data_IF_683605360592
#
_entry.id   IF_683605360592
#
_cell.length_a   1.000
_cell.length_b   1.000
_cell.length_c   1.000
_cell.angle_alpha   90.00
_cell.angle_beta   90.00
_cell.angle_gamma   90.00
#
_symmetry.space_group_name_H-M   'P 1'
#
loop_
_entity.id
_entity.type
_entity.pdbx_description
1 polymer ?
#
# COMPACT_ATOMS: atom_id res chain seq x y z
N UNK A 1 -11.77 -12.92 -15.49
CA UNK A 1 -12.58 -12.83 -14.44
C UNK A 1 -12.52 -11.29 -14.61
N UNK A 2 -13.31 -10.45 -13.67
CA UNK A 2 -13.10 -9.35 -14.16
C UNK A 2 -12.71 -8.62 -12.53
N UNK A 3 -11.80 -7.49 -12.70
CA UNK A 3 -11.69 -7.48 -11.07
C UNK A 3 -12.39 -6.04 -10.88
N UNK A 4 -12.76 -5.51 -9.51
CA UNK A 4 -13.73 -4.86 -9.17
C UNK A 4 -13.23 -3.46 -8.32
N UNK A 5 -13.78 -2.52 -8.06
CA UNK A 5 -13.10 -1.40 -7.59
C UNK A 5 -13.44 -1.75 -6.11
N UNK A 6 -12.37 -1.99 -5.27
CA UNK A 6 -12.26 -1.88 -3.69
C UNK A 6 -13.87 -1.45 -3.36
N UNK A 7 -14.51 -1.84 -2.48
CA UNK A 7 -15.25 -1.06 -1.59
C UNK A 7 -14.19 -0.95 -0.13
N UNK A 8 -14.77 0.57 0.42
CA UNK A 8 -14.07 1.15 1.10
C UNK A 8 -14.47 0.40 2.89
N UNK A 9 -13.60 -0.05 3.51
CA UNK A 9 -14.18 -0.20 4.43
C UNK A 9 -14.41 0.78 5.76
N UNK A 10 -14.59 2.17 5.51
CA UNK A 10 -14.80 3.26 6.06
C UNK A 10 -15.24 3.93 5.22
N UNK A 11 -15.56 5.31 5.88
CA UNK A 11 -16.44 6.28 4.81
C UNK A 11 -15.35 7.61 4.65
N UNK A 12 -15.57 7.86 3.13
CA UNK A 12 -14.32 8.88 2.92
C UNK A 12 -13.66 10.07 3.90
N UNK A 13 -13.90 10.25 4.65
CA UNK A 13 -13.80 11.32 5.43
C UNK A 13 -13.56 10.66 6.86
N UNK A 14 -13.38 9.43 7.15
CA UNK A 14 -13.47 8.54 8.16
C UNK A 14 -11.54 8.78 8.47
N UNK A 15 -10.77 9.16 7.60
CA UNK A 15 -8.98 9.20 8.09
C UNK A 15 -8.77 10.44 8.74
N UNK A 16 -9.55 11.60 8.58
CA UNK A 16 -9.55 12.70 8.79
C UNK A 16 -8.83 12.93 10.28
N UNK A 17 -8.37 13.93 10.51
CA UNK A 17 -7.33 14.78 9.52
C UNK A 17 -6.27 14.43 8.75
N UNK A 18 -6.05 13.16 9.09
CA UNK A 18 -4.68 12.59 8.38
C UNK A 18 -4.91 12.21 6.85
N UNK A 19 -5.83 12.09 5.90
CA UNK A 19 -6.02 11.64 4.97
C UNK A 19 -7.55 12.68 4.82
N UNK A 20 -7.47 13.78 4.01
CA UNK A 20 -8.88 14.37 3.69
C UNK A 20 -9.57 13.89 2.97
N UNK A 21 -11.05 13.56 3.01
CA UNK A 21 -12.00 13.84 2.16
C UNK A 21 -11.98 13.49 0.79
N UNK A 22 -11.36 14.99 0.22
CA UNK A 22 -10.57 15.09 -0.84
C UNK A 22 -9.80 14.41 -1.70
N UNK A 23 -8.91 13.96 -0.78
CA UNK A 23 -7.58 12.91 -1.58
C UNK A 23 -8.29 11.46 -1.74
N UNK A 24 -9.20 11.27 -0.44
CA UNK A 24 -9.68 10.00 -0.72
C UNK A 24 -10.96 9.38 -1.91
N UNK A 25 -11.24 10.50 -2.09
CA UNK A 25 -12.38 10.90 -3.55
C UNK A 25 -11.65 10.73 -4.37
N UNK A 26 -10.33 11.39 -5.07
CA UNK A 26 -9.70 11.15 -5.55
C UNK A 26 -8.75 9.82 -5.73
N UNK A 27 -8.46 10.15 -5.55
CA UNK A 27 -7.18 9.09 -4.77
C UNK A 27 -7.73 7.04 -5.17
N UNK A 28 -9.23 6.94 -4.46
CA UNK A 28 -10.05 6.07 -4.55
C UNK A 28 -11.13 5.90 -6.06
N UNK A 29 -11.68 6.79 -5.55
CA UNK A 29 -12.65 7.37 -6.62
C UNK A 29 -12.03 7.55 -8.23
N UNK A 30 -11.10 7.99 -8.46
CA UNK A 30 -10.29 8.42 -9.43
C UNK A 30 -9.16 7.85 -10.13
N UNK A 31 -8.39 7.84 -9.15
CA UNK A 31 -6.76 6.79 -9.43
C UNK A 31 -7.24 5.31 -9.38
N UNK A 32 -7.30 4.54 -8.24
CA UNK A 32 -7.74 3.47 -8.14
C UNK A 32 -8.59 2.62 -9.43
N UNK A 33 -10.11 3.19 -9.79
CA UNK A 33 -11.09 3.52 -10.20
C UNK A 33 -10.46 3.22 -11.85
N UNK A 34 -9.55 4.00 -12.47
CA UNK A 34 -9.05 4.05 -13.35
C UNK A 34 -8.16 3.13 -13.51
N UNK A 35 -7.04 2.77 -12.83
CA UNK A 35 -6.72 1.87 -12.90
C UNK A 35 -7.45 -0.13 -13.08
N UNK A 36 -8.11 -0.38 -12.37
CA UNK A 36 -9.46 -0.91 -12.39
C UNK A 36 -9.82 -1.22 -13.51
N UNK A 37 -10.39 0.06 -14.20
CA UNK A 37 -11.12 -0.37 -15.72
C UNK A 37 -10.07 -0.23 -16.88
N UNK A 38 -8.84 0.25 -16.38
CA UNK A 38 -7.68 0.18 -17.50
C UNK A 38 -7.42 -1.01 -17.93
N UNK A 39 -7.22 -1.87 -16.62
CA UNK A 39 -6.51 -3.36 -16.13
C UNK A 39 -7.75 -4.38 -17.07
N UNK A 40 -9.04 -3.89 -16.65
CA UNK A 40 -10.38 -5.27 -17.11
C UNK A 40 -9.82 -5.01 -18.66
N UNK A 41 -9.92 -3.85 -18.93
CA UNK A 41 -9.84 -3.54 -20.89
C UNK A 41 -8.60 -4.08 -21.18
N UNK A 42 -7.27 -3.69 -20.82
CA UNK A 42 -6.23 -4.65 -21.38
C UNK A 42 -6.08 -5.94 -21.12
N UNK A 43 -6.70 -6.43 -20.27
CA UNK A 43 -6.70 -8.18 -20.14
C UNK A 43 -7.37 -9.24 -21.08
N UNK A 44 -8.37 -8.46 -21.68
CA UNK A 44 -9.37 -9.45 -22.36
C UNK A 44 -8.76 -10.00 -23.54
N UNK A 45 -8.61 -11.23 -23.97
CA UNK A 45 -8.28 -12.04 -24.99
C UNK A 45 -6.98 -12.45 -24.67
N UNK A 46 -6.28 -12.11 -23.84
CA UNK A 46 -4.79 -12.12 -22.98
C UNK A 46 -4.84 -13.32 -22.28
N UNK A 47 -3.75 -14.22 -21.92
CA UNK A 47 -3.89 -14.65 -20.79
C UNK A 47 -3.75 -14.67 -19.86
N UNK A 48 -4.52 -13.60 -19.51
CA UNK A 48 -4.39 -12.66 -17.86
C UNK A 48 -6.03 -12.34 -17.68
N UNK A 49 -6.88 -12.74 -18.67
CA UNK A 49 -8.06 -12.68 -18.47
C UNK A 49 -8.92 -13.28 -17.49
N UNK A 50 -8.68 -14.33 -16.96
CA UNK A 50 -8.99 -15.05 -15.79
C UNK A 50 -8.06 -15.74 -14.88
N UNK A 51 -6.51 -14.35 -14.74
CA UNK A 51 -6.09 -14.52 -13.52
C UNK A 51 -6.69 -13.77 -12.45
N UNK A 52 -5.97 -14.19 -11.23
CA UNK A 52 -6.09 -13.35 -10.13
C UNK A 52 -4.73 -11.98 -10.42
N UNK A 53 -5.01 -11.51 -9.37
CA UNK A 53 -4.49 -9.98 -9.70
C UNK A 53 -2.78 -10.23 -9.39
N UNK A 54 -2.53 -10.83 -8.08
CA UNK A 54 -0.89 -11.73 -8.19
C UNK A 54 -0.19 -11.96 -9.13
N UNK A 55 -0.86 -13.15 -9.59
CA UNK A 55 -0.33 -13.65 -10.53
C UNK A 55 0.07 -12.49 -11.80
N UNK A 56 -1.34 -11.95 -12.32
CA UNK A 56 -0.67 -10.83 -13.63
C UNK A 56 0.37 -10.28 -12.34
N UNK A 57 0.73 -9.40 -11.79
CA UNK A 57 1.42 -8.14 -11.47
C UNK A 57 3.33 -9.63 -11.21
N UNK A 58 2.92 -10.55 -10.95
CA UNK A 58 4.36 -11.74 -10.91
C UNK A 58 4.53 -11.53 -12.78
N UNK A 59 3.16 -11.92 -13.52
CA UNK A 59 3.95 -12.46 -14.86
C UNK A 59 3.64 -11.80 -15.62
N UNK A 60 3.43 -10.17 -15.66
CA UNK A 60 3.01 -9.35 -16.98
C UNK A 60 3.84 -8.32 -16.65
N UNK A 61 4.11 -7.54 -18.02
CA UNK A 61 4.86 -6.32 -18.02
C UNK A 61 4.06 -5.08 -18.61
N UNK A 62 5.09 -3.79 -18.99
CA UNK A 62 4.45 -2.48 -19.72
C UNK A 62 3.07 -2.48 -18.91
N UNK A 63 2.23 -1.90 -19.94
CA UNK A 63 0.82 -1.39 -19.14
C UNK A 63 0.00 -2.62 -18.47
N UNK A 64 -0.32 -3.56 -18.73
CA UNK A 64 -0.69 -4.63 -17.91
C UNK A 64 -0.02 -4.48 -16.51
N UNK A 65 1.18 -4.93 -16.50
CA UNK A 65 1.64 -4.83 -15.00
C UNK A 65 1.45 -3.60 -14.41
N UNK A 66 1.31 -2.42 -15.02
CA UNK A 66 1.77 -1.05 -14.21
C UNK A 66 0.10 -1.02 -13.93
N UNK A 67 -1.10 -1.03 -14.61
CA UNK A 67 -2.80 -0.98 -13.99
C UNK A 67 -3.10 -2.22 -12.76
N UNK A 68 -1.96 -3.47 -13.10
CA UNK A 68 -2.35 -4.15 -12.02
C UNK A 68 -1.35 -4.52 -10.72
N UNK A 69 -0.22 -3.70 -10.78
CA UNK A 69 0.40 -3.42 -9.64
C UNK A 69 -0.23 -2.47 -9.06
N UNK A 70 -0.84 -0.90 -9.38
CA UNK A 70 -1.45 -0.23 -8.88
C UNK A 70 -2.84 -0.97 -8.59
N UNK A 71 -3.34 -0.82 -9.19
CA UNK A 71 -4.86 -2.10 -8.39
C UNK A 71 -4.23 -3.07 -7.04
N UNK A 72 -3.49 -3.92 -7.21
CA UNK A 72 -3.64 -4.53 -6.05
C UNK A 72 -2.45 -3.74 -5.04
N UNK A 73 -1.72 -2.85 -5.04
CA UNK A 73 -1.35 -1.82 -4.49
C UNK A 73 -2.11 -1.00 -3.24
N UNK A 74 -3.14 -0.34 -4.18
CA UNK A 74 -4.39 0.68 -3.60
C UNK A 74 -5.15 -0.35 -2.61
N UNK A 75 -5.59 -1.96 -3.04
CA UNK A 75 -6.66 -2.69 -2.93
C UNK A 75 -5.39 -3.27 -1.07
N UNK A 76 -4.63 -2.87 -1.19
CA UNK A 76 -4.00 -2.92 -0.06
C UNK A 76 -3.66 -1.76 1.00
N UNK A 77 -3.54 -1.18 0.68
CA UNK A 77 -3.42 0.49 0.67
C UNK A 77 -4.41 0.76 1.43
N UNK A 78 -5.69 1.11 0.72
CA UNK A 78 -7.07 1.01 1.65
C UNK A 78 -7.70 0.50 2.57
N UNK A 79 -7.44 -1.00 2.70
CA UNK A 79 -7.67 -1.50 3.75
C UNK A 79 -7.23 -1.92 4.60
N UNK A 80 -5.90 -1.41 4.70
CA UNK A 80 -5.13 -1.07 5.69
C UNK A 80 -4.91 0.17 7.02
N UNK A 81 -6.70 0.65 6.85
CA UNK A 81 -6.26 1.94 7.49
C UNK A 81 -8.20 2.13 8.62
N UNK A 82 -7.79 2.57 9.30
CA UNK A 82 -8.80 2.99 9.95
C UNK A 82 -9.34 4.43 10.49
N UNK A 83 -10.30 4.98 11.52
CA UNK A 83 -9.90 6.44 12.08
C UNK A 83 -9.27 6.49 13.01
N UNK A 84 -8.71 7.62 13.22
CA UNK A 84 -7.61 7.77 14.06
C UNK A 84 -7.57 7.01 15.15
N UNK A 85 -6.81 6.69 16.00
CA UNK A 85 -6.92 5.80 16.92
C UNK A 85 -5.19 5.93 17.61
N UNK A 86 -4.92 5.70 18.72
CA UNK A 86 -3.57 5.24 18.95
C UNK A 86 -3.03 3.92 19.39
N UNK A 87 -3.89 3.43 18.77
CA UNK A 87 -2.95 1.67 17.96
C UNK A 87 -2.06 1.10 18.03
N UNK A 88 -1.48 0.60 18.32
CA UNK A 88 -0.42 0.11 18.05
C UNK A 88 -0.23 -1.74 17.54
N UNK A 89 1.07 -2.15 16.60
CA UNK A 89 0.88 -3.91 16.32
C UNK A 89 1.69 -4.20 17.78
N UNK A 90 0.61 -5.38 17.82
CA UNK A 90 0.97 -6.37 19.12
C UNK A 90 0.52 -7.90 18.68
N UNK A 91 0.73 -8.65 19.09
CA UNK A 91 1.27 -10.14 18.87
C UNK A 91 2.34 -10.83 18.12
N UNK A 92 2.20 -11.45 17.29
CA UNK A 92 3.16 -12.25 16.07
C UNK A 92 4.10 -10.73 15.31
N UNK A 93 2.78 -10.17 14.83
CA UNK A 93 3.54 -8.80 13.93
C UNK A 93 4.91 -7.88 15.26
N UNK A 94 4.60 -7.63 16.11
CA UNK A 94 4.74 -6.68 17.26
C UNK A 94 6.15 -7.16 17.17
N UNK A 95 6.43 -8.39 17.99
CA UNK A 95 7.13 -9.52 18.26
C UNK A 95 8.35 -9.60 16.75
N UNK A 96 8.05 -9.61 15.34
CA UNK A 96 8.50 -9.90 14.37
C UNK A 96 9.14 -8.79 13.89
N UNK A 97 8.77 -7.58 14.57
CA UNK A 97 9.08 -6.19 14.38
C UNK A 97 10.31 -5.75 15.43
N UNK A 98 10.27 -6.20 16.37
CA UNK A 98 11.23 -5.66 17.42
C UNK A 98 12.20 -6.75 17.19
N UNK A 99 12.34 -8.28 16.60
CA UNK A 99 13.11 -8.83 16.44
C UNK A 99 13.80 -8.72 15.27
N UNK A 100 13.44 -7.00 14.11
CA UNK A 100 14.38 -7.03 13.31
C UNK A 100 14.68 -5.83 13.59
N UNK A 101 13.86 -5.12 13.92
CA UNK A 101 14.45 -3.80 14.37
C UNK A 101 14.51 -3.32 15.96
N UNK A 102 14.93 -3.74 17.07
CA UNK A 102 14.62 -3.61 18.16
C UNK A 102 13.61 -3.14 18.95
N UNK A 103 12.86 -2.34 18.01
CA UNK A 103 11.85 -1.68 18.87
C UNK A 103 10.59 -1.49 17.64
N UNK A 104 9.69 -0.86 18.13
CA UNK A 104 8.60 -0.63 16.65
C UNK A 104 8.99 0.81 16.64
N UNK A 105 9.38 1.49 17.21
CA UNK A 105 9.90 3.29 17.14
C UNK A 105 10.66 2.99 16.12
N UNK A 106 11.89 1.87 16.44
CA UNK A 106 12.69 1.81 15.65
C UNK A 106 12.48 0.89 13.89
N UNK A 107 11.91 0.50 13.84
CA UNK A 107 11.10 0.02 12.75
C UNK A 107 10.51 1.31 11.84
N UNK A 108 9.63 2.33 12.59
CA UNK A 108 8.75 3.60 12.30
C UNK A 108 10.29 4.35 11.13
N UNK A 109 10.82 4.48 12.25
CA UNK A 109 12.45 5.28 11.90
C UNK A 109 12.85 5.06 10.39
N UNK A 110 13.12 3.71 10.21
CA UNK A 110 13.58 3.26 9.33
C UNK A 110 12.57 3.06 7.98
N UNK A 111 11.46 2.98 8.40
CA UNK A 111 9.86 2.83 7.41
C UNK A 111 10.25 4.24 6.79
N UNK A 112 10.35 5.21 7.44
CA UNK A 112 10.03 6.71 7.55
C UNK A 112 11.24 7.35 6.56
N UNK A 113 12.57 6.80 6.65
CA UNK A 113 13.80 7.41 5.76
C UNK A 113 13.29 6.56 4.97
N UNK A 114 13.13 4.91 4.31
CA UNK A 114 12.75 4.47 3.07
C UNK A 114 11.83 5.42 2.42
N UNK A 115 10.45 5.90 2.84
CA UNK A 115 9.41 6.07 2.14
C UNK A 115 10.19 7.70 1.73
N UNK A 116 10.35 8.56 2.62
CA UNK A 116 11.32 9.88 2.02
C UNK A 116 12.06 9.55 1.35
N UNK A 117 13.33 9.06 1.63
CA UNK A 117 14.39 8.90 0.38
C UNK A 117 13.69 8.03 -0.73
N UNK A 118 12.53 7.94 -1.01
CA UNK A 118 12.43 7.16 -2.09
C UNK A 118 12.45 8.31 -3.68
N UNK A 119 13.36 7.94 -4.36
CA UNK A 119 13.30 9.12 -5.84
C UNK A 119 12.31 9.10 -6.33
N UNK A 120 11.12 9.97 -6.92
CA UNK A 120 10.15 10.31 -7.37
C UNK A 120 8.65 9.09 -6.95
N UNK A 121 8.19 8.88 -7.70
CA UNK A 121 7.03 7.63 -7.61
C UNK A 121 6.84 6.75 -7.27
N UNK A 122 6.59 6.08 -5.76
CA UNK A 122 6.62 4.61 -5.95
C UNK A 122 5.77 4.19 -4.55
N UNK A 123 6.75 3.03 -3.86
CA UNK A 123 6.01 2.71 -2.49
C UNK A 123 6.51 1.98 -1.39
N UNK A 124 6.65 2.64 -0.25
CA UNK A 124 7.61 1.72 0.63
C UNK A 124 6.55 1.16 1.30
N UNK A 125 7.29 -0.74 1.22
CA UNK A 125 6.77 -1.45 2.08
C UNK A 125 7.11 -2.08 3.01
N UNK A 126 6.49 -2.44 4.23
CA UNK A 126 7.01 -3.97 5.01
C UNK A 126 6.48 -5.19 4.21
N UNK A 127 7.45 -6.02 4.35
CA UNK A 127 7.21 -7.07 3.43
C UNK A 127 7.57 -8.59 4.10
N UNK A 128 6.99 -9.58 4.07
CA UNK A 128 7.80 -11.23 4.53
C UNK A 128 8.40 -11.37 3.89
N UNK A 129 9.58 -12.66 3.86
CA UNK A 129 9.87 -13.66 2.81
C UNK A 129 9.06 -14.83 3.30
N UNK A 130 9.14 -16.04 2.73
CA UNK A 130 8.57 -17.25 3.12
C UNK A 130 8.76 -17.77 4.63
N UNK A 131 9.88 -17.37 5.71
CA UNK A 131 10.20 -17.88 6.38
C UNK A 131 9.55 -16.81 7.57
N UNK A 132 8.93 -15.59 7.11
CA UNK A 132 8.45 -14.48 8.10
C UNK A 132 9.10 -13.95 8.44
N UNK A 133 10.04 -13.74 7.88
CA UNK A 133 11.25 -12.89 8.42
C UNK A 133 10.83 -11.45 7.57
N UNK A 134 10.86 -10.25 8.58
CA UNK A 134 10.71 -9.00 7.81
C UNK A 134 11.64 -8.07 7.51
N UNK A 135 11.55 -7.23 6.20
CA UNK A 135 12.42 -6.38 5.47
C UNK A 135 11.20 -5.07 5.15
N UNK A 136 12.12 -4.08 4.99
CA UNK A 136 11.44 -3.21 4.44
C UNK A 136 11.78 -3.11 3.21
N UNK A 137 11.04 -2.84 1.62
CA UNK A 137 11.27 -2.52 0.41
C UNK A 137 10.80 -1.12 -0.34
N UNK A 138 11.95 -0.55 -1.12
CA UNK A 138 11.47 0.42 -1.81
C UNK A 138 11.17 -0.05 -3.10
N UNK A 139 9.46 0.39 -3.68
CA UNK A 139 9.38 -0.19 -5.00
C UNK A 139 8.74 1.17 -5.56
N UNK A 140 9.48 0.86 -7.58
CA UNK A 140 8.93 2.27 -7.86
C UNK A 140 8.03 2.56 -8.86
N UNK A 141 7.30 3.31 -8.99
CA UNK A 141 5.83 3.19 -9.33
C UNK A 141 5.27 2.49 -9.65
N UNK A 142 4.66 1.42 -9.88
CA UNK A 142 3.72 0.19 -9.74
C UNK A 142 3.85 -0.91 -8.86
N UNK A 143 5.80 -0.86 -8.67
CA UNK A 143 6.13 -1.79 -8.12
C UNK A 143 5.87 -2.87 -6.47
N UNK A 144 5.74 -3.39 -6.30
CA UNK A 144 5.08 -4.72 -5.34
C UNK A 144 5.77 -5.62 -4.84
N UNK A 145 6.05 -6.03 -3.45
CA UNK A 145 6.98 -7.09 -2.83
C UNK A 145 6.52 -8.64 -4.09
N UNK A 146 5.59 -8.45 -4.16
CA UNK A 146 5.30 -10.24 -4.77
C UNK A 146 6.02 -10.63 -5.97
N UNK A 147 6.64 -9.46 -7.13
CA UNK A 147 7.51 -9.35 -7.89
C UNK A 147 8.92 -9.98 -7.54
N UNK A 148 9.15 -9.74 -6.29
CA UNK A 148 10.52 -10.42 -5.68
C UNK A 148 10.17 -11.79 -4.75
N UNK A 149 8.69 -12.58 -4.73
CA UNK A 149 8.63 -13.15 -4.07
C UNK A 149 8.65 -13.06 -2.65
N UNK A 150 8.27 -11.77 -2.52
CA UNK A 150 7.70 -11.66 -0.49
C UNK A 150 6.12 -11.20 -0.91
N UNK A 151 6.20 -11.05 0.70
CA UNK A 151 5.02 -11.32 0.78
C UNK A 151 4.31 -9.60 1.39
N UNK A 152 3.62 -9.06 0.75
CA UNK A 152 3.46 -7.40 1.29
C UNK A 152 2.50 -7.37 2.37
N UNK A 153 2.43 -6.91 3.58
CA UNK A 153 2.15 -6.91 4.73
C UNK A 153 1.56 -5.46 5.20
N UNK A 154 2.53 -4.01 4.94
CA UNK A 154 2.26 -2.85 5.44
C UNK A 154 2.65 -2.24 4.05
N UNK A 155 2.30 -1.06 3.44
CA UNK A 155 2.60 -0.23 2.42
C UNK A 155 2.07 1.15 2.46
N UNK A 156 2.75 1.95 2.09
CA UNK A 156 2.40 3.45 2.34
C UNK A 156 2.69 4.02 0.58
N UNK A 157 1.72 4.49 0.26
CA UNK A 157 1.72 5.48 -1.27
C UNK A 157 2.47 6.41 -1.32
N UNK A 158 4.18 6.41 -1.70
CA UNK A 158 4.41 7.97 -1.90
C UNK A 158 4.72 8.11 -3.00
N UNK A 159 3.98 8.43 -3.81
CA UNK A 159 3.35 9.03 -5.21
C UNK A 159 2.68 10.68 -4.53
N UNK A 160 2.87 11.69 -4.98
CA UNK A 160 2.21 13.02 -4.78
C UNK A 160 1.17 12.63 -4.71
N UNK A 161 -0.22 12.31 -5.56
CA UNK A 161 -1.14 12.41 -5.87
C UNK A 161 -2.15 11.60 -4.58
N UNK A 162 -1.00 11.00 -3.71
CA UNK A 162 -1.77 10.10 -2.21
C UNK A 162 -1.89 11.25 -0.74
N UNK A 163 -0.45 12.42 -0.98
CA UNK A 163 -0.58 13.15 -0.18
C UNK A 163 -0.18 14.80 -0.64
N UNK A 164 -0.50 15.07 -1.46
CA UNK A 164 -0.34 16.35 -2.01
C UNK A 164 -1.11 17.56 -1.43
N UNK A 165 -2.19 17.10 -1.64
CA UNK A 165 -3.42 17.97 -1.22
C UNK A 165 -3.50 18.14 0.61
N UNK A 166 -2.92 17.82 1.14
CA UNK A 166 -3.45 17.51 2.81
C UNK A 166 -1.82 18.11 2.93
N UNK A 167 -0.95 17.55 2.47
CA UNK A 167 0.95 17.99 2.96
C UNK A 167 1.55 18.81 2.22
N UNK A 168 1.07 18.76 0.56
CA UNK A 168 1.89 19.30 -0.54
C UNK A 168 3.20 18.60 -0.85
N UNK A 169 5.00 19.06 -0.65
CA UNK A 169 5.82 18.75 -1.04
C UNK A 169 5.92 18.01 0.54
N UNK A 170 5.39 17.92 1.59
CA UNK A 170 5.72 17.87 2.81
C UNK A 170 5.79 16.07 3.12
N UNK A 171 6.63 14.90 2.05
CA UNK A 171 6.09 13.78 1.92
C UNK A 171 6.62 13.04 3.54
N UNK A 172 7.13 13.58 4.23
CA UNK A 172 8.11 13.37 5.72
C UNK A 172 6.95 13.63 6.40
N UNK A 173 6.37 14.43 6.61
CA UNK A 173 5.02 14.34 7.60
C UNK A 173 4.02 13.90 7.39
N UNK A 174 3.74 13.61 6.62
CA UNK A 174 2.66 12.54 6.01
C UNK A 174 2.75 11.41 6.20
N UNK A 175 4.17 10.75 6.11
CA UNK A 175 4.87 9.59 7.00
C UNK A 175 4.82 9.50 8.20
N UNK A 176 5.14 10.40 8.81
CA UNK A 176 4.82 10.47 10.20
C UNK A 176 3.28 10.64 10.32
N UNK A 177 2.47 10.75 10.29
CA UNK A 177 1.14 11.47 10.40
C UNK A 177 0.07 9.97 9.78
N UNK A 178 0.55 9.32 9.32
CA UNK A 178 -0.19 7.91 8.46
C UNK A 178 -0.26 6.79 9.50
N UNK A 179 0.91 6.96 10.91
CA UNK A 179 0.89 6.00 11.87
C UNK A 179 -0.47 6.03 12.47
N UNK A 180 -0.96 7.10 12.92
CA UNK A 180 -2.47 7.58 13.32
C UNK A 180 -3.92 6.26 12.79
N UNK A 181 -3.61 6.68 11.43
CA UNK A 181 -4.66 5.70 10.63
C UNK A 181 -4.26 4.07 10.34
N UNK A 182 -3.40 3.63 11.06
CA UNK A 182 -3.40 2.18 10.91
C UNK A 182 -4.28 1.16 11.47
N UNK A 183 -5.02 0.11 10.94
CA UNK A 183 -5.23 -0.86 11.39
C UNK A 183 -4.77 -1.77 11.61
N UNK A 184 -4.02 -1.93 12.81
CA UNK A 184 -2.86 -2.65 13.09
C UNK A 184 -4.03 -4.30 12.66
N UNK A 185 -4.83 -4.48 12.99
CA UNK A 185 -5.39 -5.94 13.05
C UNK A 185 -5.45 -6.12 11.94
N UNK A 186 -5.83 -5.15 10.45
CA UNK A 186 -5.89 -5.90 9.19
C UNK A 186 -4.39 -6.06 8.72
N UNK A 187 -3.13 -5.25 9.46
CA UNK A 187 -1.94 -5.40 8.66
C UNK A 187 -1.38 -6.88 9.52
N UNK A 188 -1.75 -7.34 10.62
CA UNK A 188 -1.31 -8.60 11.48
C UNK A 188 -1.69 -9.74 10.84
N UNK A 189 -3.09 -9.31 10.27
CA UNK A 189 -3.82 -10.50 9.75
C UNK A 189 -3.25 -11.04 8.03
N UNK A 190 -2.26 -10.39 7.76
CA UNK A 190 -1.33 -10.31 6.72
C UNK A 190 -0.03 -11.14 6.90
N UNK A 191 0.15 -11.37 7.76
CA UNK A 191 1.73 -11.88 8.27
C UNK A 191 1.39 -13.74 8.72
#
# INVERSE_FOLDING_TARGET
MKHELLVLPYANNALEPIISKTTIDLHHGKHLAGYVNNLNNMIVGTKFENADLVTIVKESDGAIFNNAGQTLNHNLYFTQFAPVSDSKPSGKLLKAIEDAWGSFEGFKNEFEAAGTSLFGSGWVWLAADNSGKLQITKENNAGNPVTKGLKPIFGIDVWEHAYYLDYQNRRADHLKDVWKIVSWKEVESRL
#
